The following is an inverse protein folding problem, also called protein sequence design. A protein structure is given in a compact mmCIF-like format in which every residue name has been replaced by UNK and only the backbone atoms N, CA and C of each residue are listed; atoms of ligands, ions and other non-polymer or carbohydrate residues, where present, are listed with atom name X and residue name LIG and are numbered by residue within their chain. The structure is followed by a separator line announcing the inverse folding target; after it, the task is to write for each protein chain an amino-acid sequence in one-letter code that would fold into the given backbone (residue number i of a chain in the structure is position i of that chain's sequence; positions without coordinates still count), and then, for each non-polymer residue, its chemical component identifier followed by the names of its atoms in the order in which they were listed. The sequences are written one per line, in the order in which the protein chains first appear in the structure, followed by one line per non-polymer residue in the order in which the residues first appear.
data_IF_762324575500
#
_entry.id   IF_762324575500
#
_cell.length_a   1.000
_cell.length_b   1.000
_cell.length_c   1.000
_cell.angle_alpha   90.00
_cell.angle_beta   90.00
_cell.angle_gamma   90.00
#
_symmetry.space_group_name_H-M   'P 1'
#
loop_
_entity.id
_entity.type
_entity.pdbx_description
1 polymer ?
#
# COMPACT_ATOMS: atom_id res chain seq x y z
N UNK A 1 -13.63 -2.04 41.78
CA UNK A 1 -13.88 -1.61 40.74
C UNK A 1 -12.88 -1.11 40.15
N UNK A 2 -11.83 -2.48 39.07
CA UNK A 2 -10.83 -2.19 38.74
C UNK A 2 -11.23 -1.84 37.30
N UNK A 3 -10.81 -0.65 36.83
CA UNK A 3 -10.87 -0.62 35.50
C UNK A 3 -9.66 -1.16 34.48
N UNK A 4 -10.01 -2.35 34.10
CA UNK A 4 -9.13 -2.54 33.36
C UNK A 4 -8.95 -1.81 31.86
N UNK A 5 -7.64 -1.23 32.35
CA UNK A 5 -7.01 -0.13 30.84
C UNK A 5 -6.87 -1.23 29.59
N UNK A 6 -7.95 -1.41 29.09
CA UNK A 6 -7.84 -1.97 27.52
C UNK A 6 -7.13 -0.55 26.42
N UNK A 7 -6.20 -0.88 26.26
CA UNK A 7 -5.42 0.12 25.40
C UNK A 7 -5.97 -0.26 24.26
N UNK A 8 -6.90 0.52 23.57
CA UNK A 8 -7.31 0.77 22.50
C UNK A 8 -6.28 0.56 21.20
N UNK A 9 -5.80 -1.00 20.73
CA UNK A 9 -4.53 -0.48 19.63
C UNK A 9 -5.54 0.68 18.21
N UNK A 10 -4.95 2.24 19.03
CA UNK A 10 -5.40 3.02 17.69
C UNK A 10 -4.55 2.97 16.48
N UNK A 11 -5.24 2.08 15.74
CA UNK A 11 -4.79 1.54 14.39
C UNK A 11 -4.78 2.85 13.73
N UNK A 12 -3.46 3.11 12.85
CA UNK A 12 -2.51 4.19 11.57
C UNK A 12 -2.70 4.06 10.70
N UNK A 13 -3.55 5.05 10.11
CA UNK A 13 -3.88 5.09 8.76
C UNK A 13 -2.61 5.08 7.54
N UNK A 14 -1.55 6.28 8.67
CA UNK A 14 -0.28 6.73 7.98
C UNK A 14 0.30 5.28 7.82
N UNK A 15 0.66 4.77 9.20
CA UNK A 15 1.28 3.60 8.93
C UNK A 15 0.85 2.24 8.21
N UNK A 16 -0.65 2.30 8.28
CA UNK A 16 -0.83 1.56 7.23
C UNK A 16 -0.68 1.44 5.68
N UNK A 17 -0.73 2.75 5.79
CA UNK A 17 0.06 3.69 4.05
C UNK A 17 1.27 3.22 3.37
N UNK A 18 2.09 3.27 4.70
CA UNK A 18 3.37 3.35 4.68
C UNK A 18 3.83 1.73 4.31
N UNK A 19 3.19 0.57 5.18
CA UNK A 19 3.21 -0.44 4.81
C UNK A 19 2.63 -0.93 3.35
N UNK A 20 1.70 -0.51 3.27
CA UNK A 20 1.54 -0.69 1.94
C UNK A 20 2.38 -0.16 0.96
N UNK A 21 2.70 0.72 0.51
CA UNK A 21 3.51 1.56 0.33
C UNK A 21 4.90 0.28 -0.23
N UNK A 22 5.76 0.08 1.24
CA UNK A 22 6.84 -0.90 1.14
C UNK A 22 6.47 -1.79 0.60
N UNK A 23 5.15 -2.28 0.80
CA UNK A 23 4.95 -4.34 0.65
C UNK A 23 4.96 -3.84 -0.69
N UNK A 24 4.12 -2.66 -1.44
CA UNK A 24 3.93 -2.77 -2.84
C UNK A 24 5.20 -2.33 -3.90
N UNK A 25 6.42 -1.94 -3.21
CA UNK A 25 7.63 -1.22 -3.56
C UNK A 25 8.39 -2.46 -3.53
N UNK A 26 8.14 -3.39 -2.36
CA UNK A 26 9.06 -4.97 -2.52
C UNK A 26 8.47 -5.81 -3.56
N UNK A 27 7.49 -6.23 -3.68
CA UNK A 27 6.44 -7.23 -4.16
C UNK A 27 6.16 -6.33 -5.63
N UNK A 28 6.74 -5.67 -5.70
CA UNK A 28 5.89 -5.07 -7.12
C UNK A 28 6.13 -6.07 -8.22
N UNK A 29 6.89 -7.01 -8.37
CA UNK A 29 7.45 -7.89 -8.96
C UNK A 29 6.47 -9.32 -9.15
N UNK A 30 5.69 -9.26 -8.41
CA UNK A 30 4.38 -10.25 -8.43
C UNK A 30 2.94 -9.44 -7.75
N UNK A 31 2.44 -9.27 -9.82
CA UNK A 31 1.26 -8.50 -9.66
C UNK A 31 0.22 -9.04 -9.09
N UNK A 32 -0.42 -8.97 -8.65
CA UNK A 32 -1.65 -9.32 -7.72
C UNK A 32 -1.60 -9.89 -6.54
N UNK A 33 -0.69 -10.95 -6.22
CA UNK A 33 -0.22 -11.69 -5.09
C UNK A 33 -0.08 -10.38 -4.03
N UNK A 34 1.28 -10.11 -4.79
CA UNK A 34 1.89 -8.77 -4.11
C UNK A 34 0.96 -7.18 -3.79
N UNK A 35 0.13 -7.17 -4.36
CA UNK A 35 -0.99 -6.07 -3.89
C UNK A 35 -2.01 -6.28 -3.40
N UNK A 36 -2.37 -7.71 -3.23
CA UNK A 36 -3.60 -8.37 -2.16
C UNK A 36 -2.75 -8.60 -1.00
N UNK A 37 -1.32 -9.24 -0.69
CA UNK A 37 -0.74 -9.29 0.58
C UNK A 37 -0.51 -7.81 0.85
N UNK A 38 0.26 -6.84 0.25
CA UNK A 38 -0.11 -5.75 0.65
C UNK A 38 -1.26 -5.02 1.20
N UNK A 39 -2.03 -4.81 0.59
CA UNK A 39 -3.85 -4.68 0.87
C UNK A 39 -4.00 -5.08 2.49
N UNK A 40 -3.60 -6.57 2.39
CA UNK A 40 -4.17 -7.06 3.91
C UNK A 40 -3.40 -6.75 5.17
N UNK A 41 -1.83 -6.73 4.87
CA UNK A 41 -1.06 -6.34 5.85
C UNK A 41 -1.03 -5.10 6.42
N UNK A 42 -0.98 -3.94 5.72
CA UNK A 42 -1.60 -2.88 5.11
C UNK A 42 -2.72 -2.43 6.30
N UNK A 43 -4.41 -2.99 5.79
CA UNK A 43 -5.31 -3.11 6.80
C UNK A 43 -5.60 -3.23 7.65
N UNK A 44 -4.69 -4.29 7.93
CA UNK A 44 -4.61 -4.80 9.68
C UNK A 44 -4.07 -4.12 10.43
N UNK A 45 -2.97 -3.24 9.76
CA UNK A 45 -2.27 -2.30 10.94
C UNK A 45 -3.15 -0.80 10.63
N UNK A 46 -3.92 -0.40 9.83
CA UNK A 46 -4.96 0.90 9.68
C UNK A 46 -6.00 0.57 10.80
N UNK A 47 -6.21 -0.80 11.30
CA UNK A 47 -7.06 -0.81 12.39
C UNK A 47 -8.84 -0.51 12.22
N UNK A 48 -8.85 -0.94 11.27
CA UNK A 48 -10.24 -0.85 10.83
C UNK A 48 -10.65 -0.90 9.17
N UNK A 49 -11.69 -1.51 8.60
CA UNK A 49 -12.06 -0.84 6.82
C UNK A 49 -11.95 -0.35 6.42
N UNK A 50 -13.05 1.02 7.38
CA UNK A 50 -13.03 2.07 6.92
C UNK A 50 -11.59 3.42 6.71
N UNK A 51 -10.85 3.17 7.32
CA UNK A 51 -9.48 3.14 7.77
C UNK A 51 -8.21 2.80 6.46
N UNK A 52 -8.86 1.37 6.37
CA UNK A 52 -7.81 0.86 5.22
C UNK A 52 -8.50 1.29 4.16
N UNK A 53 -9.90 1.58 3.27
CA UNK A 53 -10.09 1.98 2.44
C UNK A 53 -9.27 3.52 1.89
N UNK A 54 -9.07 3.98 2.84
CA UNK A 54 -8.51 5.38 2.68
C UNK A 54 -7.39 5.57 2.62
N UNK A 55 -6.59 4.25 3.42
CA UNK A 55 -5.44 3.95 3.62
C UNK A 55 -4.72 3.59 1.92
N UNK A 56 -5.87 2.81 1.32
CA UNK A 56 -5.81 2.15 0.24
C UNK A 56 -5.71 2.97 -1.17
N UNK A 57 -6.48 3.67 -0.68
CA UNK A 57 -6.47 4.51 -2.21
C UNK A 57 -5.02 5.26 -2.57
N UNK A 58 -4.27 5.96 -1.56
CA UNK A 58 -3.17 6.94 -1.97
C UNK A 58 -1.84 5.66 -2.40
N UNK A 59 -1.47 4.32 -2.65
CA UNK A 59 -0.50 3.64 -2.24
C UNK A 59 -0.33 3.65 -4.18
N UNK A 60 -1.24 3.34 -4.84
CA UNK A 60 -1.21 3.03 -6.59
C UNK A 60 -0.48 4.11 -6.78
N UNK A 61 -0.33 5.83 -6.74
CA UNK A 61 0.24 7.09 -7.20
C UNK A 61 1.24 6.89 -6.67
N UNK A 62 1.96 6.84 -4.92
CA UNK A 62 3.01 6.78 -4.89
C UNK A 62 3.74 5.85 -4.70
N UNK A 63 3.50 4.89 -5.69
CA UNK A 63 4.69 3.69 -6.29
C UNK A 63 4.82 4.00 -7.31
N UNK A 64 4.14 4.60 -8.48
CA UNK A 64 4.48 5.18 -9.94
C UNK A 64 5.92 6.45 -9.39
N UNK A 65 5.57 7.24 -8.22
CA UNK A 65 6.52 8.34 -8.18
C UNK A 65 7.40 7.72 -7.61
N UNK A 66 7.56 6.62 -6.60
CA UNK A 66 8.95 6.02 -5.91
C UNK A 66 9.61 5.68 -7.08
N UNK A 67 8.95 4.71 -7.89
CA UNK A 67 9.64 3.83 -8.81
C UNK A 67 10.30 5.09 -9.80
N UNK A 68 9.54 5.72 -10.66
CA UNK A 68 10.25 7.27 -10.90
C UNK A 68 11.37 7.57 -10.54
N UNK A 69 11.42 8.01 -9.14
CA UNK A 69 12.33 8.66 -8.45
C UNK A 69 13.29 7.49 -8.43
N UNK A 70 13.40 6.29 -8.05
CA UNK A 70 14.46 5.46 -7.80
C UNK A 70 15.04 4.76 -9.17
N UNK A 71 14.32 4.37 -10.20
CA UNK A 71 15.21 4.42 -11.64
C UNK A 71 15.88 5.59 -12.14
N UNK A 72 15.46 6.48 -11.60
CA UNK A 72 15.99 7.78 -12.53
C UNK A 72 17.38 8.07 -11.35
N UNK A 73 17.73 7.59 -10.10
CA UNK A 73 18.56 7.80 -9.48
C UNK A 73 19.57 6.36 -9.44
N UNK A 74 18.93 5.37 -9.99
CA UNK A 74 19.79 4.02 -10.39
C UNK A 74 20.33 4.57 -11.87
N UNK A 75 19.54 4.62 -13.06
CA UNK A 75 19.49 4.95 -14.34
C UNK A 75 20.41 6.24 -14.83
N UNK A 76 20.06 7.18 -13.96
CA UNK A 76 20.64 8.32 -14.37
C UNK A 76 19.81 9.28 -15.59
N UNK A 77 18.48 8.41 -16.61
CA UNK A 77 18.25 8.58 -17.54
C UNK A 77 16.66 8.91 -17.29
N UNK A 78 15.87 9.94 -16.97
CA UNK A 78 14.44 10.52 -16.72
C UNK A 78 13.92 9.67 -17.70
N UNK A 79 13.66 9.45 -18.97
CA UNK A 79 12.95 8.94 -20.24
C UNK A 79 12.82 7.55 -19.75
N UNK A 80 13.53 6.77 -19.08
CA UNK A 80 13.74 5.62 -18.99
C UNK A 80 12.70 5.33 -17.34
N UNK A 81 13.09 6.34 -16.71
CA UNK A 81 12.15 6.25 -15.60
C UNK A 81 10.76 6.62 -15.66
N UNK A 82 10.25 7.56 -16.86
CA UNK A 82 9.43 8.07 -17.09
C UNK A 82 8.78 6.66 -17.40
N UNK A 83 8.81 5.97 -18.28
CA UNK A 83 8.13 5.07 -18.87
C UNK A 83 8.11 3.61 -17.78
N UNK A 84 8.98 3.67 -16.98
CA UNK A 84 8.86 2.48 -15.82
C UNK A 84 7.97 3.23 -14.73
N UNK A 85 7.87 4.49 -14.12
CA UNK A 85 6.66 4.63 -13.68
C UNK A 85 4.90 4.68 -13.98
N UNK A 86 5.45 5.03 -15.01
CA UNK A 86 3.98 5.39 -15.92
C UNK A 86 3.05 3.76 -15.87
N UNK A 87 4.18 2.70 -16.47
CA UNK A 87 3.84 1.41 -16.15
C UNK A 87 3.25 1.01 -14.65
N UNK A 88 4.27 0.89 -13.80
CA UNK A 88 4.36 0.57 -12.64
C UNK A 88 2.40 1.11 -12.09
N UNK A 89 2.70 2.65 -12.27
CA UNK A 89 1.21 3.32 -12.08
C UNK A 89 0.08 2.73 -12.70
N UNK A 90 0.29 2.53 -13.99
CA UNK A 90 -0.94 1.98 -14.60
C UNK A 90 -1.53 0.27 -14.61
N UNK A 91 -0.44 -0.30 -13.97
CA UNK A 91 -0.27 -1.68 -12.91
C UNK A 91 -0.97 -1.88 -12.05
N UNK A 92 -0.43 -0.57 -11.13
CA UNK A 92 -1.40 -0.29 -9.69
C UNK A 92 -2.81 -0.01 -9.71
N UNK A 93 -3.29 1.01 -10.72
CA UNK A 93 -4.64 1.43 -11.27
C UNK A 93 -5.49 0.12 -11.60
N UNK A 94 -4.88 -0.93 -12.52
CA UNK A 94 -5.42 -2.20 -12.74
C UNK A 94 -5.86 -3.09 -11.53
N UNK A 95 -4.69 -2.76 -10.37
CA UNK A 95 -4.90 -3.98 -9.36
C UNK A 95 -5.82 -3.40 -7.95
N UNK A 96 -6.04 -2.03 -8.50
CA UNK A 96 -6.90 -1.29 -7.11
C UNK A 96 -7.94 -2.40 -6.72
N UNK A 97 -8.56 -2.94 -7.26
CA UNK A 97 -9.43 -3.99 -6.68
C UNK A 97 -9.15 -4.90 -6.10
N UNK A 98 -8.00 -5.39 -6.06
CA UNK A 98 -7.36 -6.65 -5.39
C UNK A 98 -6.86 -5.99 -4.14
N UNK A 99 -6.05 -4.61 -4.13
CA UNK A 99 -5.70 -4.17 -3.36
C UNK A 99 -6.72 -3.51 -1.99
N UNK A 100 -7.87 -3.42 -2.73
CA UNK A 100 -9.18 -2.84 -2.00
C UNK A 100 -9.40 -3.71 -1.32
N UNK A 101 -9.97 -4.90 -1.61
CA UNK A 101 -10.04 -6.82 -1.53
C UNK A 101 -9.26 -6.90 -0.05
N UNK A 102 -7.76 -6.67 -0.43
CA UNK A 102 -6.52 -7.51 0.55
C UNK A 102 -7.20 -6.03 1.70
N UNK A 103 -7.01 -5.02 1.70
CA UNK A 103 -7.52 -3.61 2.65
C UNK A 103 -8.39 -4.29 3.26
N UNK A 104 -10.15 -4.62 2.63
CA UNK A 104 -11.23 -4.82 3.42
C UNK A 104 -10.57 -5.74 4.31
N UNK A 105 -10.23 -7.49 4.08
CA UNK A 105 -9.59 -8.44 4.67
C UNK A 105 -9.00 -8.44 6.00
N UNK A 106 -7.73 -7.21 5.88
CA UNK A 106 -6.74 -6.96 6.74
C UNK A 106 -7.43 -5.90 7.92
N UNK A 107 -8.50 -5.21 7.38
CA UNK A 107 -9.09 -4.53 8.05
C UNK A 107 -10.13 -5.10 8.94
N UNK A 108 -10.78 -5.96 8.63
CA UNK A 108 -11.85 -6.88 9.10
C UNK A 108 -11.31 -7.55 10.26
N UNK A 109 -9.87 -8.08 10.34
CA UNK A 109 -8.65 -8.79 11.38
C UNK A 109 -8.21 -7.79 12.37
N UNK A 110 -8.31 -6.41 12.18
CA UNK A 110 -7.60 -5.46 12.98
C UNK A 110 -8.45 -5.28 14.29
#
# INVERSE_FOLDING_TARGET
MEAVYQPRRDGSVLLGCIVMLLLNLLLFWLPVVGTLTAGVVGGWIAGGVGKALTAAALPALLLGISIFALTTLFTGMPMIAMVAGMGVAMLAMMQIGTLLIGAMIGGLFA
#
